data_IF_958701393591
#
_entry.id   IF_958701393591
#
_cell.length_a   1.000
_cell.length_b   1.000
_cell.length_c   1.000
_cell.angle_alpha   90.00
_cell.angle_beta   90.00
_cell.angle_gamma   90.00
#
_symmetry.space_group_name_H-M   'P 1'
#
loop_
_entity.id
_entity.type
_entity.pdbx_description
1 polymer ?
#
# COMPACT_ATOMS: atom_id res chain seq x y z
N UNK A 1 0.82 32.86 10.26
CA UNK A 1 2.63 32.81 10.41
C UNK A 1 2.31 32.91 8.11
N UNK A 2 2.11 33.85 7.24
CA UNK A 2 2.06 33.73 6.51
C UNK A 2 3.83 33.33 5.83
N UNK A 3 3.77 31.76 5.85
CA UNK A 3 4.57 30.92 4.62
C UNK A 3 3.82 31.47 3.42
N UNK A 4 4.68 31.78 2.37
CA UNK A 4 4.23 31.91 1.48
C UNK A 4 4.34 30.55 -0.06
N UNK A 5 4.15 29.43 0.80
CA UNK A 5 4.29 28.30 0.53
C UNK A 5 3.72 27.77 -1.14
N UNK A 6 4.62 27.60 -2.27
CA UNK A 6 3.58 27.65 -3.20
C UNK A 6 3.37 26.15 -3.92
N UNK A 7 4.46 25.38 -3.93
CA UNK A 7 4.38 23.82 -3.82
C UNK A 7 4.80 22.83 -2.40
N UNK A 8 3.63 21.76 -2.50
CA UNK A 8 4.67 20.66 -1.79
C UNK A 8 4.44 18.84 -2.42
N UNK A 9 5.80 18.81 -2.45
CA UNK A 9 5.65 17.25 -2.82
C UNK A 9 5.21 16.55 -1.47
N UNK A 10 4.38 15.14 -1.90
CA UNK A 10 3.24 14.57 -1.15
C UNK A 10 3.71 13.27 -1.60
N UNK A 11 3.64 11.95 0.03
CA UNK A 11 3.41 10.79 -0.67
C UNK A 11 2.98 9.81 0.27
N UNK A 12 2.13 9.20 -0.63
CA UNK A 12 0.84 8.50 -0.22
C UNK A 12 -0.55 9.41 -0.50
N UNK A 13 -0.59 10.52 -0.99
CA UNK A 13 -1.65 11.38 -0.81
C UNK A 13 -3.07 10.19 -1.50
N UNK A 14 -3.85 10.21 -0.67
CA UNK A 14 -5.18 9.55 -1.33
C UNK A 14 -5.78 10.37 -2.08
N UNK A 15 -6.29 9.72 -3.41
CA UNK A 15 -6.82 10.95 -4.68
C UNK A 15 -7.60 11.24 -4.63
N UNK A 16 -8.58 10.70 -3.44
CA UNK A 16 -9.97 11.99 -3.29
C UNK A 16 -9.84 13.00 -2.72
N UNK A 17 -8.39 13.20 -1.96
CA UNK A 17 -7.87 13.94 -0.71
C UNK A 17 -6.89 15.09 -1.60
N UNK A 18 -6.61 15.11 -3.00
CA UNK A 18 -5.44 15.77 -3.69
C UNK A 18 -6.09 17.21 -3.79
N UNK A 19 -7.68 17.43 -4.73
CA UNK A 19 -8.00 18.74 -4.49
C UNK A 19 -8.52 19.26 -3.27
N UNK A 20 -8.76 18.74 -2.33
CA UNK A 20 -9.02 19.16 -1.21
C UNK A 20 -7.71 20.04 -0.86
N UNK A 21 -6.86 18.96 -0.67
CA UNK A 21 -5.65 19.80 -0.05
C UNK A 21 -4.79 20.90 -0.73
N UNK A 22 -4.76 20.82 -1.86
CA UNK A 22 -4.48 22.34 -3.06
C UNK A 22 -5.59 23.02 -3.06
N UNK A 23 -6.91 23.29 -2.68
CA UNK A 23 -7.76 24.17 -2.49
C UNK A 23 -7.95 24.71 -1.05
N UNK A 24 -7.19 24.14 -0.04
CA UNK A 24 -7.19 24.03 1.12
C UNK A 24 -6.38 24.78 1.98
N UNK A 25 -4.97 24.57 1.68
CA UNK A 25 -3.68 25.41 1.52
C UNK A 25 -3.24 26.30 0.34
N UNK A 26 -4.14 26.36 -0.30
CA UNK A 26 -3.99 26.97 -1.61
C UNK A 26 -2.33 26.83 -2.11
N UNK A 27 -2.30 25.51 -2.68
CA UNK A 27 -0.54 25.32 -2.76
C UNK A 27 -0.85 24.34 -3.99
N UNK A 28 0.31 24.59 -4.96
CA UNK A 28 0.23 22.81 -5.66
C UNK A 28 0.70 21.59 -5.41
N UNK A 29 0.18 20.29 -5.25
CA UNK A 29 0.57 19.49 -4.68
C UNK A 29 0.95 18.31 -5.75
N UNK A 30 2.03 18.07 -5.22
CA UNK A 30 2.47 16.89 -6.61
C UNK A 30 3.42 15.69 -6.15
N UNK A 31 2.54 14.99 -6.26
CA UNK A 31 3.03 13.40 -5.86
C UNK A 31 3.87 12.61 -6.24
N UNK A 32 4.70 11.74 -5.26
CA UNK A 32 6.20 11.35 -5.20
C UNK A 32 6.54 10.18 -4.33
N UNK A 33 7.13 9.64 -5.25
CA UNK A 33 7.65 8.26 -4.11
C UNK A 33 9.28 8.53 -4.17
N UNK A 34 9.65 7.86 -3.06
CA UNK A 34 10.88 7.87 -2.42
C UNK A 34 11.13 7.11 -1.08
N UNK A 35 11.85 6.62 -0.98
CA UNK A 35 12.47 5.43 -0.11
C UNK A 35 14.04 5.92 0.97
N UNK A 36 14.35 5.89 1.93
CA UNK A 36 15.82 6.19 2.57
C UNK A 36 16.71 5.46 1.77
N UNK A 37 16.71 4.19 0.97
CA UNK A 37 17.45 3.62 0.49
C UNK A 37 17.63 4.47 -1.44
N UNK A 38 16.90 4.92 -1.79
CA UNK A 38 16.90 5.72 -2.99
C UNK A 38 16.59 7.04 -2.93
N UNK A 39 16.17 7.67 -1.82
CA UNK A 39 15.52 9.18 -2.14
C UNK A 39 14.56 9.64 -2.92
N UNK A 40 14.68 10.28 -3.20
CA UNK A 40 13.25 11.11 -3.82
C UNK A 40 13.48 10.18 -5.81
N UNK A 41 13.02 8.93 -5.66
CA UNK A 41 12.97 7.93 -7.02
C UNK A 41 11.88 8.81 -8.31
N UNK A 42 10.92 9.20 -7.60
CA UNK A 42 10.12 9.09 -9.01
C UNK A 42 8.93 10.57 -8.27
N UNK A 43 8.78 11.41 -9.32
CA UNK A 43 8.08 12.55 -8.98
C UNK A 43 7.24 12.91 -10.48
N UNK A 44 6.02 13.67 -10.06
CA UNK A 44 5.38 14.36 -10.95
C UNK A 44 5.53 15.70 -11.12
N UNK A 45 5.53 15.89 -12.66
CA UNK A 45 6.07 17.22 -12.57
C UNK A 45 5.48 18.44 -12.52
N UNK A 46 5.64 19.31 -12.00
CA UNK A 46 5.31 20.74 -11.43
C UNK A 46 4.13 21.16 -12.37
N UNK A 47 4.37 21.16 -13.68
CA UNK A 47 3.42 21.71 -15.24
C UNK A 47 2.39 20.49 -15.62
N UNK A 48 2.12 19.08 -15.17
CA UNK A 48 1.65 18.25 -15.44
C UNK A 48 0.53 18.08 -14.62
N UNK A 49 -0.63 18.86 -14.76
CA UNK A 49 -2.05 19.62 -13.69
C UNK A 49 -3.11 18.39 -14.60
N UNK A 50 -2.93 17.56 -15.41
CA UNK A 50 -3.53 16.43 -15.88
C UNK A 50 -3.52 15.27 -14.95
N UNK A 51 -2.52 15.09 -14.21
CA UNK A 51 -2.46 13.99 -13.31
C UNK A 51 -2.26 14.19 -11.73
N UNK A 52 -3.30 15.66 -11.66
CA UNK A 52 -3.82 15.84 -10.24
C UNK A 52 -5.04 14.57 -9.77
N UNK A 53 -5.15 14.04 -8.86
CA UNK A 53 -6.34 13.14 -8.27
C UNK A 53 -5.46 11.72 -8.75
N UNK A 54 -4.91 11.62 -9.75
CA UNK A 54 -4.84 10.68 -10.50
C UNK A 54 -4.31 9.33 -9.84
N UNK A 55 -3.28 9.58 -8.66
CA UNK A 55 -2.93 8.48 -7.71
C UNK A 55 -1.56 8.05 -8.25
N UNK A 56 -1.10 8.69 -9.44
CA UNK A 56 0.42 8.22 -10.16
C UNK A 56 1.45 9.16 -9.01
N UNK A 57 2.60 8.39 -8.77
CA UNK A 57 3.86 8.90 -7.81
C UNK A 57 4.90 9.52 -9.38
N UNK A 58 4.33 9.32 -10.29
CA UNK A 58 4.95 10.20 -11.61
C UNK A 58 6.21 9.56 -12.33
N UNK A 59 6.99 10.42 -12.73
CA UNK A 59 8.19 9.53 -13.95
C UNK A 59 9.30 9.96 -12.55
N UNK A 60 10.23 8.84 -13.35
CA UNK A 60 11.63 9.02 -12.82
C UNK A 60 12.16 10.03 -12.48
N UNK A 61 12.75 10.48 -11.64
CA UNK A 61 13.68 11.83 -11.53
C UNK A 61 14.99 11.81 -11.78
N UNK A 62 15.17 13.29 -12.38
CA UNK A 62 16.61 13.35 -12.82
C UNK A 62 17.80 12.81 -12.73
N UNK A 63 18.11 12.24 -13.67
CA UNK A 63 19.70 11.07 -13.21
C UNK A 63 18.92 10.08 -13.06
N UNK A 64 17.73 9.44 -12.55
CA UNK A 64 17.52 8.00 -12.38
C UNK A 64 16.69 7.66 -13.43
N UNK A 65 17.09 6.04 -13.55
CA UNK A 65 16.57 5.11 -14.65
C UNK A 65 15.05 4.32 -13.48
N UNK A 66 14.23 4.43 -13.80
CA UNK A 66 13.21 3.43 -13.01
C UNK A 66 12.58 2.69 -13.86
N UNK A 67 12.31 1.06 -13.77
CA UNK A 67 12.14 -0.21 -14.09
C UNK A 67 10.95 -0.79 -13.58
N UNK A 68 10.25 -1.54 -14.44
CA UNK A 68 9.32 -2.80 -13.30
C UNK A 68 9.28 -3.64 -14.39
N UNK A 69 10.06 -4.45 -13.05
CA UNK A 69 10.45 -6.49 -13.29
C UNK A 69 9.82 -7.49 -12.85
N UNK A 70 9.59 -7.94 -13.29
CA UNK A 70 9.40 -9.74 -13.07
C UNK A 70 9.62 -10.29 -11.93
N UNK A 71 9.29 -11.46 -11.55
CA UNK A 71 10.05 -12.13 -10.81
C UNK A 71 11.56 -12.74 -10.98
N UNK A 72 11.89 -12.98 -12.31
CA UNK A 72 12.63 -13.29 -13.27
C UNK A 72 13.64 -12.08 -13.34
N UNK A 73 13.42 -10.69 -13.26
CA UNK A 73 14.32 -9.55 -13.36
C UNK A 73 14.04 -9.44 -14.50
N UNK A 74 13.21 -9.66 -16.01
CA UNK A 74 12.35 -9.49 -16.93
C UNK A 74 11.77 -8.04 -16.86
N UNK A 75 12.16 -7.16 -17.85
CA UNK A 75 11.47 -5.48 -17.82
C UNK A 75 9.94 -6.12 -18.06
N UNK A 76 8.66 -5.46 -17.39
CA UNK A 76 7.14 -5.80 -17.96
C UNK A 76 6.84 -4.63 -18.99
N UNK A 77 6.06 -5.25 -19.87
CA UNK A 77 5.19 -3.97 -20.74
C UNK A 77 4.25 -2.70 -19.63
N UNK A 78 4.27 -1.89 -20.28
CA UNK A 78 3.22 -0.60 -19.72
C UNK A 78 1.89 -1.18 -18.86
N UNK A 79 1.19 -1.09 -17.90
CA UNK A 79 0.15 -1.97 -17.38
C UNK A 79 0.28 -3.21 -16.65
N UNK A 80 1.78 -3.84 -16.76
CA UNK A 80 1.62 -4.83 -16.14
C UNK A 80 1.90 -4.45 -14.95
N UNK A 81 1.86 -5.39 -13.86
CA UNK A 81 2.55 -5.23 -12.67
C UNK A 81 3.98 -6.63 -12.16
N UNK A 82 4.99 -4.95 -11.76
CA UNK A 82 5.87 -5.61 -11.08
C UNK A 82 6.80 -4.85 -10.08
N UNK A 83 8.02 -5.14 -9.75
CA UNK A 83 9.07 -4.76 -8.57
C UNK A 83 9.22 -3.39 -9.38
N UNK A 84 9.08 -2.46 -8.69
CA UNK A 84 10.11 -0.85 -9.00
C UNK A 84 11.42 -1.31 -8.77
N UNK A 85 12.37 -1.25 -10.09
CA UNK A 85 13.32 -1.66 -9.94
C UNK A 85 13.95 0.03 -10.26
N UNK A 86 15.26 0.76 -9.34
CA UNK A 86 15.83 2.09 -9.28
C UNK A 86 17.14 1.62 -9.45
N UNK A 87 17.68 3.08 -10.53
CA UNK A 87 19.28 3.24 -10.95
C UNK A 87 19.51 4.41 -11.08
N UNK A 88 20.77 4.74 -10.18
CA UNK A 88 21.27 5.96 -10.70
C UNK A 88 22.01 6.64 -9.67
N UNK A 89 22.66 7.65 -9.22
CA UNK A 89 23.03 8.75 -8.45
C UNK A 89 21.98 8.35 -7.03
N UNK A 90 22.89 8.69 -5.89
CA UNK A 90 22.23 8.85 -4.36
C UNK A 90 21.70 7.79 -4.04
N UNK A 91 21.42 6.50 -4.78
CA UNK A 91 21.18 5.20 -4.13
C UNK A 91 22.21 4.57 -3.04
N UNK A 92 21.93 4.17 -2.09
CA UNK A 92 22.85 3.83 -1.00
C UNK A 92 23.77 2.84 -1.73
N UNK A 93 24.76 2.70 -1.18
CA UNK A 93 26.05 1.81 -0.94
C UNK A 93 25.79 0.53 -0.69
N UNK A 94 25.20 0.21 0.40
CA UNK A 94 24.56 -0.65 0.94
C UNK A 94 24.51 -0.76 2.97
N UNK A 95 23.71 -2.23 3.08
CA UNK A 95 23.55 -1.65 4.60
C UNK A 95 24.60 -2.49 5.08
N UNK A 96 25.04 -1.89 6.48
CA UNK A 96 25.79 -2.36 7.04
C UNK A 96 25.85 -3.46 7.95
N UNK A 97 26.33 -4.48 7.92
CA UNK A 97 26.96 -5.18 8.21
C UNK A 97 25.39 -6.78 8.41
N UNK A 98 25.15 -6.62 6.73
CA UNK A 98 23.62 -7.43 6.20
C UNK A 98 24.08 -7.68 5.22
N UNK A 99 24.93 -8.91 4.94
CA UNK A 99 25.24 -9.22 3.59
C UNK A 99 23.91 -9.99 2.62
N UNK A 100 23.20 -10.56 3.30
CA UNK A 100 22.56 -10.90 3.34
C UNK A 100 20.92 -10.33 2.07
N UNK A 101 20.85 -9.26 3.18
CA UNK A 101 20.12 -8.08 2.77
C UNK A 101 20.71 -7.06 1.53
N UNK A 102 21.75 -7.01 1.68
CA UNK A 102 22.51 -6.72 0.51
C UNK A 102 22.41 -7.03 -1.11
N UNK A 103 22.72 -8.73 -0.86
CA UNK A 103 22.48 -9.55 -2.13
C UNK A 103 21.17 -9.79 -2.54
N UNK A 104 20.00 -9.61 -1.48
CA UNK A 104 18.60 -8.95 -2.00
C UNK A 104 18.61 -8.16 -2.72
N UNK A 105 19.12 -6.88 -2.46
CA UNK A 105 18.72 -5.63 -2.53
C UNK A 105 19.57 -5.17 -4.53
N UNK A 106 20.57 -5.42 -4.03
CA UNK A 106 21.48 -4.62 -5.22
C UNK A 106 21.67 -6.28 -6.45
N UNK A 107 21.62 -5.81 -7.72
CA UNK A 107 21.47 -6.49 -8.63
C UNK A 107 22.46 -5.45 -9.88
N UNK A 108 22.81 -6.31 -10.72
CA UNK A 108 24.02 -6.56 -11.55
C UNK A 108 23.74 -5.11 -11.91
N UNK A 109 24.49 -3.77 -13.09
CA UNK A 109 24.07 -2.71 -13.35
C UNK A 109 23.83 -1.81 -12.27
N UNK A 110 24.01 -1.37 -11.17
CA UNK A 110 23.74 -1.00 -9.97
C UNK A 110 22.16 -0.56 -10.09
N UNK A 111 21.39 -1.41 -10.35
CA UNK A 111 19.54 -1.60 -9.64
C UNK A 111 19.97 -2.00 -8.76
N UNK A 112 19.00 -1.24 -7.68
CA UNK A 112 18.19 -1.16 -6.66
C UNK A 112 17.02 -2.22 -6.36
N UNK A 113 16.44 -3.06 -5.81
CA UNK A 113 15.45 -3.63 -5.58
C UNK A 113 14.51 -2.89 -4.50
N UNK A 114 13.53 -1.70 -4.70
CA UNK A 114 12.58 -1.57 -3.86
C UNK A 114 11.69 -2.11 -2.81
N UNK A 115 11.38 -3.25 -3.49
CA UNK A 115 10.02 -4.31 -2.85
C UNK A 115 8.73 -3.56 -2.73
N UNK A 116 8.73 -2.71 -4.12
CA UNK A 116 7.74 -2.29 -4.00
C UNK A 116 7.00 -2.43 -5.11
N UNK A 117 5.71 -2.75 -5.51
CA UNK A 117 5.35 -3.66 -6.58
C UNK A 117 4.15 -1.76 -7.24
N UNK A 118 4.92 -1.77 -8.16
CA UNK A 118 4.42 -0.67 -9.54
C UNK A 118 3.34 -1.48 -10.67
N UNK A 119 2.82 -0.18 -11.45
CA UNK A 119 2.64 -0.61 -12.42
C UNK A 119 3.14 0.87 -13.35
N UNK A 120 3.15 0.59 -14.73
CA UNK A 120 3.35 1.86 -15.71
C UNK A 120 2.46 2.27 -16.53
N UNK A 121 2.15 3.24 -17.03
CA UNK A 121 1.45 3.67 -18.04
C UNK A 121 2.00 3.57 -19.28
N UNK A 122 1.58 3.57 -20.28
CA UNK A 122 2.21 3.96 -21.69
C UNK A 122 2.84 5.32 -21.88
N UNK A 123 2.27 6.06 -21.16
CA UNK A 123 2.83 7.88 -20.95
C UNK A 123 4.15 7.53 -20.15
N UNK A 124 4.35 6.51 -19.09
CA UNK A 124 5.46 6.38 -18.40
C UNK A 124 5.53 6.74 -16.86
N UNK A 125 4.14 7.18 -16.56
CA UNK A 125 3.76 7.65 -15.34
C UNK A 125 3.74 5.81 -14.32
N UNK A 126 3.81 6.06 -13.05
CA UNK A 126 4.04 4.72 -12.56
C UNK A 126 3.18 4.92 -11.04
N UNK A 127 2.56 4.09 -10.91
CA UNK A 127 1.22 3.92 -9.49
C UNK A 127 1.68 2.67 -8.54
N UNK A 128 1.96 2.76 -7.29
CA UNK A 128 2.22 1.80 -6.99
C UNK A 128 1.02 0.98 -6.36
N UNK A 129 1.02 -0.09 -6.66
CA UNK A 129 0.44 -1.13 -6.05
C UNK A 129 0.56 -1.82 -4.54
N UNK A 130 1.26 -1.80 -4.09
CA UNK A 130 1.41 -2.16 -2.71
C UNK A 130 2.82 -2.80 -2.37
N UNK A 131 3.38 -3.37 -1.65
CA UNK A 131 4.71 -3.90 -1.30
C UNK A 131 4.60 -5.93 -1.35
N UNK A 132 5.81 -6.01 -1.74
CA UNK A 132 5.89 -7.76 -1.92
C UNK A 132 5.77 -8.33 -1.20
N UNK A 133 6.12 -8.04 0.19
CA UNK A 133 6.02 -8.66 1.92
C UNK A 133 4.75 -8.28 2.17
N UNK A 134 3.50 -7.31 1.88
CA UNK A 134 2.77 -7.02 1.91
C UNK A 134 1.52 -7.99 1.25
N UNK A 135 1.98 -8.71 0.57
CA UNK A 135 0.98 -9.53 -0.82
C UNK A 135 0.54 -10.42 0.59
N UNK A 136 -1.23 -10.94 0.15
CA UNK A 136 -1.57 -11.92 0.34
C UNK A 136 -1.97 -12.88 -0.75
N UNK A 137 -1.50 -14.54 -0.79
CA UNK A 137 -1.34 -14.95 -2.05
C UNK A 137 -2.15 -15.98 -1.60
N UNK A 138 -3.62 -15.86 -2.07
CA UNK A 138 -5.00 -16.79 -1.96
C UNK A 138 -5.36 -17.47 -3.09
N UNK A 139 -5.18 -18.78 -3.20
CA UNK A 139 -5.65 -19.82 -4.66
C UNK A 139 -4.65 -19.45 -5.69
N UNK A 140 -3.35 -19.56 -5.22
CA UNK A 140 -2.74 -18.66 -6.63
C UNK A 140 -2.59 -17.15 -7.07
N UNK A 141 -3.74 -16.54 -6.26
CA UNK A 141 -4.32 -15.18 -7.11
C UNK A 141 -3.14 -13.94 -5.45
N UNK A 142 -2.44 -13.21 -6.76
CA UNK A 142 -2.02 -12.05 -5.83
C UNK A 142 -2.23 -10.98 -5.58
N UNK A 143 -3.19 -10.77 -4.07
CA UNK A 143 -3.77 -9.67 -3.28
C UNK A 143 -2.90 -8.79 -3.24
N UNK A 144 -2.79 -7.32 -3.43
CA UNK A 144 -1.81 -6.20 -2.81
C UNK A 144 -3.03 -5.97 -1.76
N UNK A 145 -2.38 -5.83 -0.07
CA UNK A 145 -2.92 -5.46 0.58
C UNK A 145 -3.68 -3.97 0.80
N UNK A 146 -2.73 -3.16 0.32
CA UNK A 146 -3.13 -1.16 -0.07
C UNK A 146 -4.65 -1.68 -0.69
N UNK A 147 -4.55 -2.33 -1.98
CA UNK A 147 -5.82 -2.28 -2.50
C UNK A 147 -7.03 -2.39 -1.91
N UNK A 148 -6.85 -3.48 -0.94
CA UNK A 148 -8.04 -4.06 -0.09
C UNK A 148 -8.36 -2.83 1.20
N UNK A 149 -7.14 -2.29 1.73
CA UNK A 149 -7.15 -1.50 2.68
C UNK A 149 -7.71 0.53 2.04
N UNK A 150 -6.73 0.53 0.72
CA UNK A 150 -8.02 1.74 0.54
C UNK A 150 -8.96 1.40 0.10
N UNK A 151 -10.23 0.78 -0.14
CA UNK A 151 -10.84 0.09 -0.40
C UNK A 151 -12.06 0.53 1.45
N UNK A 152 -11.27 -0.58 2.49
CA UNK A 152 -12.31 -0.38 3.48
C UNK A 152 -11.90 0.94 3.96
N UNK A 153 -10.96 1.72 3.93
CA UNK A 153 -11.42 3.07 4.44
C UNK A 153 -11.92 3.93 3.16
N UNK A 154 -12.46 3.89 2.32
CA UNK A 154 -13.81 4.22 1.99
C UNK A 154 -15.27 4.00 2.77
N UNK A 155 -14.84 3.28 3.63
CA UNK A 155 -16.63 3.17 4.35
C UNK A 155 -16.40 4.04 5.68
N UNK A 156 -17.12 4.50 5.60
CA UNK A 156 -17.70 6.08 6.18
C UNK A 156 -17.10 5.78 8.25
N UNK A 157 -17.47 4.87 8.39
CA UNK A 157 -17.08 4.36 10.07
C UNK A 157 -15.71 4.05 10.10
N UNK A 158 -14.59 3.79 9.69
CA UNK A 158 -13.30 3.24 9.76
C UNK A 158 -12.22 4.65 9.97
N UNK A 159 -11.66 4.45 10.51
CA UNK A 159 -10.60 5.41 10.86
C UNK A 159 -9.07 5.24 10.53
N UNK A 160 -8.77 3.51 11.01
CA UNK A 160 -7.85 3.12 9.86
C UNK A 160 -7.62 1.51 9.77
N UNK A 161 -7.40 0.98 8.72
CA UNK A 161 -7.40 -0.35 8.38
C UNK A 161 -6.30 -0.62 7.82
N UNK A 162 -5.79 -1.96 8.13
CA UNK A 162 -4.72 -3.26 7.88
C UNK A 162 -5.71 -4.51 7.32
N UNK A 163 -5.16 -4.71 5.68
CA UNK A 163 -5.16 -6.36 5.48
C UNK A 163 -4.12 -7.38 5.98
N UNK A 164 -3.44 -8.04 6.44
CA UNK A 164 -3.20 -9.09 6.72
C UNK A 164 -3.45 -10.64 6.00
N UNK A 165 -2.69 -11.12 6.32
CA UNK A 165 -2.54 -12.56 5.38
C UNK A 165 -3.22 -13.52 6.74
N UNK A 166 -4.01 -14.36 6.44
CA UNK A 166 -4.17 -15.30 7.16
C UNK A 166 -4.04 -16.63 6.56
N UNK A 167 -3.34 -17.93 6.89
CA UNK A 167 -2.93 -18.75 6.64
C UNK A 167 -4.78 -19.59 6.93
N UNK A 168 -4.40 -20.59 5.83
CA UNK A 168 -5.62 -21.16 5.42
C UNK A 168 -5.24 -22.54 4.35
N UNK A 169 -5.57 -23.54 5.07
CA UNK A 169 -5.07 -24.82 4.29
C UNK A 169 -5.38 -25.38 2.89
N UNK A 170 -7.13 -24.55 2.69
CA UNK A 170 -7.29 -24.98 0.95
C UNK A 170 -6.68 -23.72 -0.24
N UNK A 171 -6.46 -22.55 0.89
CA UNK A 171 -6.40 -21.69 -0.17
C UNK A 171 -4.68 -21.19 0.02
N UNK A 172 -3.98 -21.27 0.64
CA UNK A 172 -2.95 -21.14 1.04
C UNK A 172 -3.02 -19.95 2.14
N UNK A 173 -3.55 -18.55 1.84
CA UNK A 173 -3.94 -17.86 2.44
C UNK A 173 -5.34 -16.83 2.52
N UNK A 174 -5.84 -16.58 3.06
CA UNK A 174 -7.34 -16.01 3.22
C UNK A 174 -6.51 -14.17 3.75
N UNK A 175 -7.29 -13.31 3.51
CA UNK A 175 -8.02 -12.04 3.80
C UNK A 175 -8.26 -11.72 5.10
N UNK A 176 -7.91 -10.93 5.89
CA UNK A 176 -8.37 -10.77 7.30
C UNK A 176 -8.17 -8.85 7.33
N UNK A 177 -9.31 -8.30 7.41
CA UNK A 177 -9.51 -6.72 7.80
C UNK A 177 -9.01 -6.96 9.27
N UNK A 178 -8.42 -6.10 9.34
CA UNK A 178 -8.28 -5.07 11.19
C UNK A 178 -8.38 -3.66 10.99
N UNK A 179 -9.64 -3.14 11.52
CA UNK A 179 -10.09 -2.09 11.56
C UNK A 179 -9.88 -1.23 13.11
N UNK A 180 -10.04 -0.03 12.96
CA UNK A 180 -9.99 0.39 13.97
C UNK A 180 -11.24 1.33 13.74
N UNK A 181 -11.98 1.92 14.35
CA UNK A 181 -13.18 2.25 14.10
C UNK A 181 -13.02 4.39 14.55
N UNK A 182 -13.83 5.08 13.89
CA UNK A 182 -13.97 6.19 14.21
C UNK A 182 -14.04 6.74 15.62
N UNK A 183 -13.94 7.88 16.56
CA UNK A 183 -14.37 8.38 17.58
C UNK A 183 -16.16 8.50 17.46
N UNK A 184 -16.50 7.43 18.98
CA UNK A 184 -18.31 7.59 18.31
C UNK A 184 -18.71 6.68 18.16
N UNK A 185 -18.08 5.55 17.31
CA UNK A 185 -18.79 4.41 16.54
C UNK A 185 -18.48 3.27 17.48
N UNK A 186 -19.61 2.62 17.73
CA UNK A 186 -19.29 1.42 18.71
C UNK A 186 -19.06 0.16 17.67
N UNK A 187 -18.68 -0.56 18.16
CA UNK A 187 -18.12 -2.09 17.42
C UNK A 187 -19.60 -2.98 17.54
N UNK A 188 -20.20 -2.98 18.30
CA UNK A 188 -21.97 -3.95 18.12
C UNK A 188 -22.83 -2.89 17.38
N UNK A 189 -22.58 -1.41 17.18
CA UNK A 189 -23.29 -0.55 15.84
C UNK A 189 -22.34 -0.79 14.99
N UNK A 190 -21.80 -1.48 14.91
CA UNK A 190 -21.53 -1.32 13.38
C UNK A 190 -21.61 -2.23 12.44
N UNK A 191 -22.08 -2.20 10.88
CA UNK A 191 -22.96 -2.94 9.91
C UNK A 191 -22.04 -3.63 8.93
N UNK A 192 -21.76 -4.80 9.72
CA UNK A 192 -20.96 -5.56 9.00
C UNK A 192 -21.29 -6.09 7.64
N UNK A 193 -22.65 -6.09 7.61
CA UNK A 193 -22.96 -6.72 6.33
C UNK A 193 -23.05 -5.61 5.51
N UNK A 194 -23.39 -4.36 5.49
CA UNK A 194 -22.65 -3.64 4.76
C UNK A 194 -21.17 -2.96 4.69
N UNK A 195 -20.68 -3.43 4.98
CA UNK A 195 -19.87 -3.03 5.06
C UNK A 195 -18.70 -4.27 3.73
N UNK A 196 -19.36 -5.31 4.48
CA UNK A 196 -18.94 -6.58 3.47
C UNK A 196 -19.54 -6.07 2.03
N UNK A 197 -20.83 -5.80 2.42
CA UNK A 197 -21.17 -5.32 0.83
C UNK A 197 -20.47 -4.28 0.02
N UNK A 198 -20.33 -3.51 0.86
CA UNK A 198 -18.76 -1.99 0.44
C UNK A 198 -17.85 -2.47 -0.59
N UNK A 199 -17.16 -3.99 0.48
CA UNK A 199 -16.20 -4.31 -0.06
C UNK A 199 -16.39 -5.33 -1.74
N UNK A 200 -17.39 -5.52 -1.28
CA UNK A 200 -17.78 -6.98 -2.50
C UNK A 200 -18.02 -5.84 -3.73
N UNK A 201 -18.50 -4.59 -3.73
CA UNK A 201 -18.81 -3.82 -4.54
C UNK A 201 -17.42 -2.78 -5.34
N UNK A 202 -16.61 -3.04 -4.40
CA UNK A 202 -15.28 -2.38 -5.15
C UNK A 202 -14.36 -3.19 -5.24
N UNK A 203 -14.22 -4.48 -4.80
CA UNK A 203 -12.86 -5.65 -4.85
C UNK A 203 -13.65 -6.47 -5.97
N UNK A 204 -12.48 -7.60 -6.21
CA UNK A 204 -12.19 -8.65 -7.32
C UNK A 204 -12.96 -9.44 -6.07
N UNK A 205 -13.62 -10.44 -6.12
CA UNK A 205 -14.80 -11.78 -5.21
C UNK A 205 -13.48 -12.12 -4.50
N UNK A 206 -12.38 -12.50 -5.03
CA UNK A 206 -10.91 -13.13 -4.21
C UNK A 206 -10.37 -12.39 -2.96
N UNK A 207 -10.45 -10.76 -3.64
CA UNK A 207 -9.70 -10.03 -2.79
C UNK A 207 -10.41 -9.36 -1.36
N UNK A 208 -12.29 -9.73 -1.86
CA UNK A 208 -12.58 -9.31 -0.25
C UNK A 208 -12.32 -10.01 1.04
N UNK A 209 -12.25 -9.11 2.04
CA UNK A 209 -12.17 -9.82 3.25
C UNK A 209 -12.96 -11.03 3.69
N UNK A 210 -12.07 -12.06 4.12
CA UNK A 210 -13.07 -13.01 4.92
C UNK A 210 -13.33 -12.84 6.44
N UNK A 211 -11.93 -12.73 6.94
CA UNK A 211 -12.00 -12.29 8.29
C UNK A 211 -12.29 -10.64 8.74
N UNK A 212 -13.08 -10.20 9.65
CA UNK A 212 -13.00 -8.85 10.29
C UNK A 212 -12.72 -8.95 11.61
N UNK A 213 -11.66 -7.89 11.94
CA UNK A 213 -11.20 -7.69 13.92
C UNK A 213 -11.66 -6.09 14.00
N UNK A 214 -12.07 -5.98 14.85
CA UNK A 214 -11.89 -4.98 15.29
C UNK A 214 -10.88 -4.67 16.32
N UNK A 215 -10.37 -3.39 16.37
CA UNK A 215 -8.93 -2.96 17.36
C UNK A 215 -8.86 -1.69 17.76
N UNK A 216 -8.46 -1.24 19.17
CA UNK A 216 -8.48 -0.28 19.53
C UNK A 216 -7.42 0.92 18.78
N UNK A 217 -6.49 0.32 18.53
CA UNK A 217 -5.64 0.91 17.14
C UNK A 217 -4.31 -0.41 16.79
N UNK A 218 -3.78 0.16 15.84
CA UNK A 218 -2.62 -0.72 14.78
C UNK A 218 -1.63 -0.20 15.34
N UNK A 219 -0.82 -1.33 15.25
CA UNK A 219 0.56 -0.73 15.77
C UNK A 219 1.25 -0.05 14.77
N UNK A 220 2.19 0.56 14.65
CA UNK A 220 3.05 1.91 14.07
C UNK A 220 4.54 1.67 14.02
N UNK A 221 5.31 1.54 12.99
CA UNK A 221 6.45 1.98 12.90
C UNK A 221 7.08 3.10 13.33
N UNK A 222 8.12 3.61 13.47
CA UNK A 222 8.92 5.23 13.87
C UNK A 222 8.45 5.91 12.71
N UNK A 223 8.26 5.58 11.41
CA UNK A 223 7.97 6.19 10.39
C UNK A 223 6.13 6.55 10.58
N UNK A 224 5.17 5.96 11.35
CA UNK A 224 3.64 6.17 11.16
C UNK A 224 3.47 5.03 10.74
N UNK A 225 3.88 4.27 9.84
CA UNK A 225 3.32 3.36 9.18
C UNK A 225 2.30 2.01 9.89
N UNK A 226 1.60 1.62 9.44
CA UNK A 226 1.17 0.21 10.22
C UNK A 226 2.07 -0.77 9.91
N UNK A 227 2.49 -1.08 11.21
CA UNK A 227 3.25 -2.17 11.30
C UNK A 227 2.65 -3.34 11.22
N UNK A 228 2.41 -4.33 9.64
CA UNK A 228 1.85 -5.63 9.93
C UNK A 228 1.84 -6.47 10.06
N UNK A 229 3.45 -6.53 10.07
CA UNK A 229 4.09 -8.00 10.80
C UNK A 229 4.20 -7.89 12.60
N UNK A 230 3.75 -7.09 13.13
CA UNK A 230 3.72 -6.88 14.29
C UNK A 230 2.07 -7.65 14.94
N UNK A 231 1.29 -7.18 14.22
CA UNK A 231 -0.34 -7.80 14.31
C UNK A 231 -0.09 -9.45 13.74
N UNK A 232 0.34 -9.75 13.05
CA UNK A 232 0.77 -11.35 12.53
C UNK A 232 1.49 -11.86 13.44
N UNK A 233 2.22 -11.12 14.24
CA UNK A 233 3.47 -11.95 15.33
C UNK A 233 2.37 -12.12 16.49
N UNK A 234 1.15 -11.03 16.85
CA UNK A 234 0.88 -11.21 18.15
C UNK A 234 0.15 -12.48 18.83
N UNK A 235 -0.24 -13.33 17.53
CA UNK A 235 -0.72 -14.30 17.76
C UNK A 235 -1.09 -15.83 17.07
N UNK A 236 -0.70 -17.03 17.66
CA UNK A 236 -0.51 -18.09 16.44
C UNK A 236 -2.15 -18.46 15.44
N UNK A 237 -3.21 -18.31 16.33
CA UNK A 237 -4.01 -18.68 15.40
C UNK A 237 -4.83 -16.56 15.18
N UNK A 238 -4.72 -16.52 14.29
CA UNK A 238 -5.28 -14.86 13.35
C UNK A 238 -7.17 -15.11 13.12
N UNK A 239 -7.30 -15.90 12.96
CA UNK A 239 -8.78 -15.85 13.33
C UNK A 239 -9.36 -15.63 14.50
N UNK A 240 -9.06 -15.86 15.59
CA UNK A 240 -9.68 -16.42 16.95
C UNK A 240 -10.00 -14.76 17.44
N UNK A 241 -10.97 -14.97 17.62
CA UNK A 241 -11.83 -13.57 18.14
C UNK A 241 -12.72 -12.28 16.86
N UNK A 242 -11.94 -13.14 15.80
CA UNK A 242 -12.88 -12.00 14.44
C UNK A 242 -14.46 -12.63 13.74
N UNK A 243 -14.79 -12.16 13.17
CA UNK A 243 -16.18 -12.19 12.82
C UNK A 243 -15.35 -13.03 11.10
N UNK A 244 -15.98 -14.20 10.98
CA UNK A 244 -16.02 -14.79 9.25
C UNK A 244 -17.53 -14.70 8.68
N UNK A 245 -16.75 -13.93 7.61
CA UNK A 245 -18.03 -13.86 6.65
C UNK A 245 -18.73 -14.84 6.09
N UNK A 246 -18.08 -16.22 6.47
CA UNK A 246 -18.35 -17.45 5.20
C UNK A 246 -19.59 -17.66 6.53
N UNK A 247 -19.06 -17.77 7.71
CA UNK A 247 -20.03 -18.46 9.01
C UNK A 247 -21.24 -17.80 8.99
N UNK A 248 -20.98 -16.21 9.18
CA UNK A 248 -21.68 -15.21 9.27
C UNK A 248 -21.84 -14.96 10.85
N UNK A 249 -20.64 -15.30 11.69
CA UNK A 249 -20.46 -15.32 12.57
C UNK A 249 -18.79 -15.05 13.52
N UNK A 250 -18.96 -14.31 14.59
CA UNK A 250 -17.65 -14.62 15.20
C UNK A 250 -17.27 -15.44 15.80
N UNK A 251 -16.14 -15.82 15.57
CA UNK A 251 -15.39 -17.23 16.13
C UNK A 251 -14.81 -16.53 17.28
N UNK A 252 -15.06 -18.17 18.52
CA UNK A 252 -14.26 -18.12 19.72
C UNK A 252 -12.69 -17.33 19.82
N UNK A 253 -12.40 -16.09 20.95
CA UNK A 253 -11.00 -15.97 20.95
C UNK A 253 -9.85 -17.15 21.99
#
# INVERSE_FOLDING_TARGET
>A
RDIPLKMVSVFGLRKNMHAELEARFNVVARESFGMTEVGSALFTPYGVTSMVGSGTCGIASPFREATIRDEDGNEVPPGEIGELWIRGPGILQGYWNKPEANADSFREGGWFRTGDLFRRDERGFHYIVGRIKDMIRRSGENIAAREVEAVMLGWQDILEAAAIPVPDLDRGQEVKACIVLKPGVAADAFDVDGFFAHCSAHLAPFKVPRFLEFRASLPKTPSEKVAKHVIVAEREDLRAGAYDRLSRGWLAG
#
